data_IF_227206636519
#
_entry.id   IF_227206636519
#
_cell.length_a   1.000
_cell.length_b   1.000
_cell.length_c   1.000
_cell.angle_alpha   90.00
_cell.angle_beta   90.00
_cell.angle_gamma   90.00
#
_symmetry.space_group_name_H-M   'P 1'
#
loop_
_entity.id
_entity.type
_entity.pdbx_description
1 polymer ?
#
# COMPACT_ATOMS: atom_id res chain seq x y z
N UNK A 1 -35.57 -3.99 -33.35
CA UNK A 1 -35.16 -4.52 -32.24
C UNK A 1 -34.15 -3.84 -31.31
N UNK A 2 -34.77 -2.79 -30.19
CA UNK A 2 -33.84 -2.05 -29.77
C UNK A 2 -33.15 -2.57 -28.54
N UNK A 3 -32.16 -2.90 -29.02
CA UNK A 3 -30.94 -2.82 -27.99
C UNK A 3 -30.94 -2.76 -26.89
N UNK A 4 -30.60 -3.07 -25.26
CA UNK A 4 -30.62 -2.45 -24.14
C UNK A 4 -29.52 -1.34 -24.06
N UNK A 5 -28.82 -1.44 -25.02
CA UNK A 5 -27.84 -0.63 -25.03
C UNK A 5 -28.08 0.66 -25.97
N UNK A 6 -28.64 0.52 -26.50
CA UNK A 6 -29.70 1.61 -27.76
C UNK A 6 -30.47 2.58 -26.48
N UNK A 7 -31.38 1.88 -26.01
CA UNK A 7 -32.40 2.57 -24.63
C UNK A 7 -31.57 3.71 -23.90
N UNK A 8 -30.50 2.91 -23.53
CA UNK A 8 -29.88 4.08 -22.47
C UNK A 8 -28.69 4.99 -22.47
N UNK A 9 -28.42 4.83 -24.41
CA UNK A 9 -27.93 5.92 -25.07
C UNK A 9 -28.86 6.80 -24.85
N UNK A 10 -30.26 6.93 -25.41
CA UNK A 10 -31.03 7.68 -25.44
C UNK A 10 -31.28 7.96 -24.16
N UNK A 11 -31.58 7.37 -23.25
CA UNK A 11 -31.59 7.95 -21.91
C UNK A 11 -30.26 9.22 -21.44
N UNK A 12 -29.07 9.11 -21.84
CA UNK A 12 -27.99 10.09 -21.57
C UNK A 12 -28.10 10.80 -22.38
N UNK A 13 -29.02 10.78 -23.54
CA UNK A 13 -28.57 12.21 -24.41
C UNK A 13 -29.63 12.86 -24.42
N UNK A 14 -31.59 11.94 -23.62
CA UNK A 14 -32.22 12.86 -22.82
C UNK A 14 -31.40 13.91 -21.71
N UNK A 15 -30.48 13.43 -20.92
CA UNK A 15 -30.10 14.14 -20.16
C UNK A 15 -29.28 15.31 -20.38
N UNK A 16 -29.19 15.44 -21.56
CA UNK A 16 -27.84 16.23 -22.40
C UNK A 16 -27.99 17.24 -23.12
N UNK A 17 -29.21 16.79 -23.51
CA UNK A 17 -30.05 17.99 -24.72
C UNK A 17 -31.23 18.84 -23.77
N UNK A 18 -31.19 19.84 -24.11
CA UNK A 18 -32.13 21.28 -23.48
C UNK A 18 -33.41 20.49 -24.28
N UNK A 19 -34.44 21.08 -23.12
CA UNK A 19 -36.05 20.55 -23.28
C UNK A 19 -37.07 20.72 -24.16
N UNK A 20 -36.48 21.55 -25.46
CA UNK A 20 -37.57 22.33 -26.50
C UNK A 20 -37.48 20.92 -27.54
N UNK A 21 -39.05 20.74 -28.03
CA UNK A 21 -39.07 19.31 -28.74
C UNK A 21 -39.22 18.27 -29.24
N UNK A 22 -38.32 17.92 -28.11
CA UNK A 22 -37.82 16.60 -28.05
C UNK A 22 -38.51 15.42 -27.08
N UNK A 23 -39.12 16.11 -26.13
CA UNK A 23 -39.67 15.17 -25.06
C UNK A 23 -40.90 14.22 -25.60
N UNK A 24 -41.76 14.49 -26.66
CA UNK A 24 -42.78 13.57 -26.90
C UNK A 24 -42.05 12.41 -28.24
N UNK A 25 -41.16 12.68 -28.61
CA UNK A 25 -40.50 11.75 -29.28
C UNK A 25 -40.02 10.91 -28.58
N UNK A 26 -39.12 11.33 -27.60
CA UNK A 26 -38.54 10.25 -26.36
C UNK A 26 -39.31 9.55 -25.62
N UNK A 27 -40.94 10.11 -25.41
CA UNK A 27 -41.72 9.47 -24.22
C UNK A 27 -42.43 8.35 -25.62
N UNK A 28 -43.15 8.93 -26.62
CA UNK A 28 -43.55 7.59 -27.39
C UNK A 28 -42.33 6.12 -27.70
N UNK A 29 -41.38 6.80 -27.60
CA UNK A 29 -40.07 6.10 -27.07
C UNK A 29 -39.93 4.87 -26.48
N UNK A 30 -39.97 5.56 -25.21
CA UNK A 30 -40.61 4.83 -24.10
C UNK A 30 -41.59 3.81 -23.74
N UNK A 31 -42.20 4.57 -24.44
CA UNK A 31 -43.67 3.99 -24.43
C UNK A 31 -44.06 2.75 -25.55
N UNK A 32 -43.38 2.61 -26.82
CA UNK A 32 -43.10 1.44 -27.26
C UNK A 32 -41.79 0.17 -26.46
N UNK A 33 -40.99 0.79 -25.48
CA UNK A 33 -40.56 -0.01 -24.76
C UNK A 33 -41.23 -1.08 -23.79
N UNK A 34 -42.01 -0.10 -23.33
CA UNK A 34 -42.97 -0.13 -22.64
C UNK A 34 -44.11 -2.14 -22.63
N UNK A 35 -44.42 -1.50 -24.27
CA UNK A 35 -44.89 -3.31 -25.01
C UNK A 35 -43.48 -4.31 -24.70
N UNK A 36 -42.58 -4.32 -24.50
CA UNK A 36 -41.72 -5.13 -24.61
C UNK A 36 -41.84 -5.86 -23.47
N UNK A 37 -41.74 -6.76 -23.00
CA UNK A 37 -41.89 -7.53 -21.92
C UNK A 37 -40.41 -8.17 -21.54
N UNK A 38 -39.88 -8.54 -22.45
CA UNK A 38 -38.79 -9.14 -23.04
C UNK A 38 -37.42 -8.15 -22.56
N UNK A 39 -37.31 -7.14 -22.61
CA UNK A 39 -36.72 -5.85 -22.72
C UNK A 39 -36.77 -5.55 -21.09
N UNK A 40 -38.14 -4.73 -20.66
CA UNK A 40 -37.61 -4.06 -19.49
C UNK A 40 -37.94 -5.29 -18.48
N UNK A 41 -38.07 -6.96 -18.14
CA UNK A 41 -37.59 -7.90 -17.25
C UNK A 41 -36.37 -8.11 -17.33
N UNK A 42 -35.43 -8.19 -18.27
CA UNK A 42 -34.34 -8.68 -18.71
C UNK A 42 -33.20 -8.11 -17.65
N UNK A 43 -33.36 -8.73 -16.45
CA UNK A 43 -32.36 -7.74 -15.45
C UNK A 43 -31.37 -8.60 -16.06
N UNK A 44 -30.84 -9.38 -16.55
CA UNK A 44 -29.45 -9.77 -16.52
C UNK A 44 -28.90 -8.86 -17.91
N UNK A 45 -29.55 -8.87 -18.79
CA UNK A 45 -29.10 -7.66 -20.47
C UNK A 45 -28.37 -6.17 -19.58
N UNK A 46 -29.64 -5.73 -19.07
CA UNK A 46 -29.55 -4.58 -18.58
C UNK A 46 -28.78 -4.25 -17.28
N UNK A 47 -28.07 -5.26 -16.44
CA UNK A 47 -26.99 -5.28 -15.61
C UNK A 47 -26.13 -5.57 -16.07
N UNK A 48 -25.87 -6.64 -17.38
CA UNK A 48 -24.53 -6.42 -18.14
C UNK A 48 -24.32 -4.57 -18.87
N UNK A 49 -25.49 -4.44 -19.17
CA UNK A 49 -25.15 -3.18 -20.07
C UNK A 49 -24.37 -1.88 -18.92
N UNK A 50 -25.29 -2.14 -17.22
CA UNK A 50 -24.93 -0.98 -16.56
C UNK A 50 -23.19 -1.34 -16.22
N UNK A 51 -23.03 -2.68 -16.22
CA UNK A 51 -21.15 -2.71 -15.30
C UNK A 51 -20.30 -2.75 -16.56
N UNK A 52 -20.66 -2.69 -17.60
CA UNK A 52 -19.76 -2.30 -19.24
C UNK A 52 -19.23 -0.66 -19.12
N UNK A 53 -20.30 -0.03 -19.03
CA UNK A 53 -20.85 1.25 -19.12
C UNK A 53 -19.61 2.37 -18.49
N UNK A 54 -19.34 2.82 -19.35
CA UNK A 54 -17.95 4.06 -18.86
C UNK A 54 -18.58 5.18 -17.74
N UNK A 55 -17.60 5.71 -16.79
CA UNK A 55 -17.85 6.31 -15.59
C UNK A 55 -18.56 7.65 -16.05
N UNK A 56 -18.63 8.04 -17.00
CA UNK A 56 -19.50 9.62 -17.90
C UNK A 56 -20.89 8.90 -17.74
N UNK A 57 -21.01 8.16 -18.77
CA UNK A 57 -21.99 7.45 -19.00
C UNK A 57 -23.28 7.33 -17.86
N UNK A 58 -22.26 6.41 -16.82
CA UNK A 58 -22.94 5.83 -15.77
C UNK A 58 -23.44 6.92 -14.81
N UNK A 59 -22.68 8.28 -14.68
CA UNK A 59 -22.94 9.10 -13.47
C UNK A 59 -24.08 9.60 -14.34
N UNK A 60 -24.24 9.65 -16.12
CA UNK A 60 -25.47 10.41 -16.51
C UNK A 60 -27.10 9.82 -15.98
N UNK A 61 -26.85 7.96 -16.47
CA UNK A 61 -27.58 7.45 -16.68
C UNK A 61 -28.06 7.42 -14.57
N UNK A 62 -27.78 7.44 -13.90
CA UNK A 62 -27.63 7.62 -12.21
C UNK A 62 -28.42 8.75 -12.41
N UNK A 63 -28.23 9.90 -12.72
CA UNK A 63 -28.84 11.00 -12.58
C UNK A 63 -30.53 11.50 -13.69
N UNK A 64 -30.51 10.22 -14.17
CA UNK A 64 -31.63 10.17 -15.07
C UNK A 64 -32.50 9.52 -14.11
N UNK A 65 -32.13 7.95 -13.64
CA UNK A 65 -32.89 7.83 -12.52
C UNK A 65 -33.22 8.22 -11.51
N UNK A 66 -32.66 8.73 -10.66
CA UNK A 66 -32.56 9.09 -9.80
C UNK A 66 -31.81 8.67 -8.72
N UNK A 67 -30.73 7.78 -8.95
CA UNK A 67 -30.65 6.83 -7.92
C UNK A 67 -29.70 7.12 -6.60
N UNK A 68 -28.87 8.12 -6.56
CA UNK A 68 -28.23 9.37 -6.09
C UNK A 68 -29.26 10.19 -5.01
N UNK A 69 -29.83 10.90 -5.99
CA UNK A 69 -30.82 11.96 -5.52
C UNK A 69 -32.29 11.53 -5.78
N UNK A 70 -33.75 11.04 -5.33
CA UNK A 70 -34.73 11.32 -5.60
C UNK A 70 -35.38 12.04 -6.16
N UNK A 71 -34.54 13.40 -5.98
CA UNK A 71 -35.63 15.08 -6.54
C UNK A 71 -35.13 15.04 -7.78
N UNK A 72 -33.94 14.08 -8.19
CA UNK A 72 -33.93 14.56 -9.67
C UNK A 72 -33.76 13.18 -10.53
N UNK A 73 -34.96 12.88 -10.18
CA UNK A 73 -35.55 11.45 -10.77
C UNK A 73 -36.43 11.61 -12.15
N UNK A 74 -35.78 11.76 -13.25
CA UNK A 74 -36.11 12.61 -14.39
C UNK A 74 -36.98 11.30 -15.43
N UNK A 75 -36.51 10.44 -15.19
CA UNK A 75 -37.24 9.47 -15.29
C UNK A 75 -38.88 8.78 -15.14
N UNK A 76 -38.80 9.06 -13.25
CA UNK A 76 -40.15 9.50 -12.80
C UNK A 76 -41.37 10.36 -13.45
N UNK A 77 -40.67 11.52 -13.31
CA UNK A 77 -41.46 13.04 -14.38
C UNK A 77 -41.98 12.84 -15.46
N UNK A 78 -41.34 11.71 -16.28
CA UNK A 78 -41.82 11.49 -17.65
C UNK A 78 -42.06 10.37 -17.75
N UNK A 79 -42.60 9.09 -17.11
CA UNK A 79 -43.54 8.05 -16.49
C UNK A 79 -44.62 8.43 -16.12
N UNK A 80 -44.73 9.40 -14.81
CA UNK A 80 -46.04 9.74 -14.72
C UNK A 80 -47.23 10.76 -15.81
N UNK A 81 -46.27 11.10 -16.92
CA UNK A 81 -47.20 11.70 -18.23
C UNK A 81 -47.47 10.54 -19.55
N UNK A 82 -46.80 9.54 -19.14
CA UNK A 82 -47.13 8.30 -20.11
C UNK A 82 -48.42 7.72 -20.16
N UNK A 83 -49.20 7.60 -21.75
CA UNK A 83 -50.54 7.00 -21.42
C UNK A 83 -49.83 5.28 -21.24
N UNK A 84 -50.04 4.98 -20.65
CA UNK A 84 -50.03 3.69 -20.34
C UNK A 84 -50.76 2.76 -19.88
N UNK A 85 -50.99 1.14 -20.35
CA UNK A 85 -51.94 0.37 -19.88
C UNK A 85 -51.37 -0.25 -18.40
N UNK A 86 -52.02 -0.82 -17.64
CA UNK A 86 -51.22 -1.21 -16.41
C UNK A 86 -50.20 -2.35 -16.62
N UNK A 87 -50.35 -3.32 -17.44
CA UNK A 87 -49.27 -4.21 -17.93
C UNK A 87 -48.14 -2.99 -18.35
N UNK A 88 -48.02 -2.51 -19.07
CA UNK A 88 -47.03 -1.48 -19.44
C UNK A 88 -46.62 -0.73 -18.80
N UNK A 89 -46.83 -0.12 -17.45
CA UNK A 89 -46.71 0.66 -16.27
C UNK A 89 -45.73 -0.88 -14.87
N UNK A 90 -45.97 -1.63 -15.24
CA UNK A 90 -45.61 -3.07 -14.59
C UNK A 90 -44.03 -2.71 -15.00
N UNK A 91 -44.42 -3.24 -16.44
CA UNK A 91 -42.94 -3.40 -17.13
C UNK A 91 -42.33 -2.48 -16.73
N UNK A 92 -42.17 -0.86 -16.89
CA UNK A 92 -41.71 -0.04 -16.32
C UNK A 92 -41.19 0.23 -15.76
N UNK A 93 -41.63 -0.37 -14.44
CA UNK A 93 -41.85 -0.02 -12.79
C UNK A 93 -40.54 -0.91 -12.70
N UNK A 94 -40.55 -2.49 -13.38
CA UNK A 94 -39.53 -3.40 -13.16
C UNK A 94 -38.29 -2.95 -13.97
N UNK A 95 -38.40 -2.34 -15.12
CA UNK A 95 -37.18 -1.87 -15.94
C UNK A 95 -36.66 -0.90 -14.87
N UNK A 96 -37.31 0.18 -14.70
CA UNK A 96 -36.75 0.82 -13.45
C UNK A 96 -35.85 0.74 -12.64
N UNK A 97 -36.51 -0.71 -11.63
CA UNK A 97 -35.66 -1.09 -10.70
C UNK A 97 -34.92 -2.00 -11.14
N UNK A 98 -34.72 -2.48 -12.19
CA UNK A 98 -33.42 -3.63 -12.59
C UNK A 98 -32.54 -2.57 -12.73
N UNK A 99 -32.17 -1.43 -13.29
CA UNK A 99 -31.43 -0.20 -13.36
C UNK A 99 -31.02 0.42 -12.41
N UNK A 100 -31.82 0.35 -11.70
CA UNK A 100 -31.38 1.08 -9.87
C UNK A 100 -30.91 0.03 -9.28
N UNK A 101 -31.12 -0.72 -8.89
CA UNK A 101 -30.65 -2.51 -8.36
C UNK A 101 -28.93 -2.39 -9.25
N UNK A 102 -28.83 -2.51 -10.43
CA UNK A 102 -27.56 -2.25 -11.33
C UNK A 102 -26.71 -1.06 -11.14
N UNK A 103 -27.06 -0.25 -10.82
CA UNK A 103 -26.26 1.07 -10.48
C UNK A 103 -26.08 1.03 -9.44
N UNK A 104 -26.61 0.62 -8.24
CA UNK A 104 -26.47 0.16 -6.95
C UNK A 104 -25.40 -0.89 -6.26
N UNK A 105 -25.36 -1.71 -7.39
CA UNK A 105 -24.60 -2.98 -7.04
C UNK A 105 -23.08 -2.39 -7.69
N UNK A 106 -22.82 -2.05 -9.08
CA UNK A 106 -21.65 -1.56 -9.87
C UNK A 106 -21.43 -0.50 -8.68
N UNK A 107 -21.85 0.25 -8.02
CA UNK A 107 -20.97 1.17 -6.70
C UNK A 107 -20.55 1.30 -5.29
N UNK A 108 -21.19 -0.60 -5.23
CA UNK A 108 -20.80 -1.27 -4.29
C UNK A 108 -19.69 -1.94 -4.52
N UNK A 109 -19.86 -2.89 -5.70
CA UNK A 109 -18.40 -3.36 -6.44
C UNK A 109 -17.12 -2.78 -6.56
N UNK A 110 -17.80 -1.55 -6.88
CA UNK A 110 -16.32 0.09 -7.33
C UNK A 110 -15.71 0.10 -6.05
N UNK A 111 -16.66 0.45 -4.86
CA UNK A 111 -16.31 0.96 -3.52
C UNK A 111 -15.48 -0.12 -2.87
N UNK A 112 -16.14 -1.35 -2.98
CA UNK A 112 -15.22 -2.91 -2.25
C UNK A 112 -13.83 -3.11 -3.28
N UNK A 113 -13.30 -2.65 -4.39
CA UNK A 113 -12.46 -3.05 -5.24
C UNK A 113 -11.45 -1.95 -4.75
N UNK A 114 -11.84 -1.10 -4.78
CA UNK A 114 -11.04 0.40 -4.15
C UNK A 114 -10.21 0.10 -2.62
N UNK A 115 -11.48 -0.41 -1.85
CA UNK A 115 -10.63 -0.82 -0.40
C UNK A 115 -9.87 -2.06 -0.17
N UNK A 116 -10.23 -2.84 -1.39
CA UNK A 116 -9.30 -3.92 -1.60
C UNK A 116 -7.70 -3.99 -2.32
N UNK A 117 -7.64 -3.25 -3.23
CA UNK A 117 -6.55 -2.40 -3.61
C UNK A 117 -6.33 -1.47 -2.78
N UNK A 118 -6.51 -0.69 -2.23
CA UNK A 118 -5.61 0.17 -0.85
C UNK A 118 -4.93 -1.27 -0.31
N UNK A 119 -5.85 -2.26 0.65
CA UNK A 119 -5.38 -3.12 1.65
C UNK A 119 -3.70 -4.02 1.15
N UNK A 120 -4.19 -4.00 -0.60
CA UNK A 120 -3.15 -4.76 -0.77
C UNK A 120 -2.11 -3.91 -1.25
N UNK A 121 -2.08 -2.60 -1.62
CA UNK A 121 -0.94 -1.56 -1.60
C UNK A 121 -0.31 -1.45 -0.22
N UNK A 122 -1.13 -1.35 0.85
CA UNK A 122 -0.58 -1.05 1.75
C UNK A 122 0.13 -2.23 2.58
N UNK A 123 -0.41 -3.80 1.90
CA UNK A 123 0.44 -4.90 2.52
C UNK A 123 1.68 -5.04 1.49
N UNK A 124 1.65 -4.87 0.34
CA UNK A 124 2.91 -4.68 -0.54
C UNK A 124 3.61 -3.61 -0.10
N UNK A 125 3.45 -2.45 0.46
CA UNK A 125 4.32 -1.66 1.09
C UNK A 125 4.91 -2.20 2.40
N UNK A 126 3.85 -2.90 3.70
CA UNK A 126 4.65 -3.80 4.25
C UNK A 126 5.87 -4.93 3.97
N UNK A 127 5.42 -5.42 3.00
CA UNK A 127 6.66 -6.68 2.65
C UNK A 127 7.77 -5.98 1.91
N UNK A 128 7.16 -4.99 1.27
CA UNK A 128 8.68 -3.81 0.54
C UNK A 128 9.45 -3.65 1.84
N UNK A 129 8.89 -3.47 2.56
CA UNK A 129 9.91 -2.70 4.14
C UNK A 129 10.46 -3.89 4.73
N UNK A 130 9.99 -4.95 5.09
CA UNK A 130 9.97 -6.02 5.54
C UNK A 130 11.56 -6.56 4.95
N UNK A 131 11.34 -6.53 3.90
CA UNK A 131 12.42 -7.25 2.79
C UNK A 131 13.52 -6.52 2.71
N UNK A 132 13.07 -4.48 2.83
CA UNK A 132 15.10 -3.87 3.17
C UNK A 132 15.23 -4.35 4.86
N UNK A 133 14.39 -4.12 5.27
CA UNK A 133 14.90 -4.87 7.13
C UNK A 133 15.20 -5.77 6.95
N UNK A 134 15.16 -7.11 6.69
CA UNK A 134 16.39 -8.74 6.45
C UNK A 134 17.18 -8.07 5.61
N UNK A 135 17.41 -7.43 4.65
CA UNK A 135 19.01 -7.35 3.60
C UNK A 135 19.62 -6.31 4.57
N UNK A 136 19.35 -5.34 5.07
CA UNK A 136 19.63 -4.57 5.96
C UNK A 136 20.30 -5.31 7.39
N UNK A 137 19.54 -6.13 7.82
CA UNK A 137 20.33 -7.38 9.65
C UNK A 137 21.02 -8.22 8.40
N UNK A 138 20.69 -9.00 7.24
CA UNK A 138 21.64 -9.90 6.50
C UNK A 138 23.26 -9.15 6.20
N UNK A 139 23.58 -7.85 5.46
CA UNK A 139 24.70 -6.72 5.76
C UNK A 139 25.22 -7.00 7.08
N UNK A 140 24.34 -6.44 7.73
CA UNK A 140 24.80 -6.14 9.32
C UNK A 140 25.76 -7.47 9.77
N UNK A 141 25.21 -9.06 10.17
CA UNK A 141 25.43 -9.89 10.31
C UNK A 141 26.82 -10.83 9.13
N UNK A 142 26.57 -10.25 8.07
CA UNK A 142 27.93 -10.53 7.34
C UNK A 142 28.94 -9.76 8.04
N UNK A 143 29.17 -8.36 8.10
CA UNK A 143 29.98 -7.20 8.68
C UNK A 143 30.67 -7.94 9.47
N UNK A 144 29.77 -8.02 11.01
CA UNK A 144 30.33 -8.42 11.70
C UNK A 144 30.49 -9.83 11.82
N UNK A 145 30.12 -10.85 11.03
CA UNK A 145 30.91 -12.14 10.99
C UNK A 145 32.40 -12.01 10.11
N UNK A 146 32.88 -11.01 9.15
CA UNK A 146 33.96 -10.71 8.63
C UNK A 146 34.83 -9.94 9.83
N UNK A 147 34.26 -9.30 10.62
CA UNK A 147 35.40 -8.41 11.56
C UNK A 147 35.29 -9.28 12.51
N UNK A 148 34.47 -10.25 13.09
CA UNK A 148 34.99 -11.29 14.34
C UNK A 148 36.28 -12.44 13.45
N UNK A 149 35.87 -12.97 12.55
CA UNK A 149 36.67 -13.60 11.98
C UNK A 149 37.86 -13.14 11.28
N UNK A 150 37.99 -11.92 11.08
CA UNK A 150 39.55 -11.38 11.18
C UNK A 150 40.72 -11.05 12.09
N UNK A 151 39.46 -11.02 12.97
CA UNK A 151 40.10 -10.36 14.09
C UNK A 151 40.24 -11.52 15.38
N UNK A 152 39.21 -12.75 15.15
CA UNK A 152 40.08 -13.91 15.84
C UNK A 152 41.33 -14.70 15.29
N UNK A 153 41.94 -14.34 13.96
CA UNK A 153 42.84 -14.61 13.22
C UNK A 153 43.83 -13.48 13.66
N UNK A 154 44.00 -12.32 13.73
CA UNK A 154 45.29 -11.13 14.59
C UNK A 154 45.06 -12.01 15.92
N UNK A 155 44.23 -11.75 16.96
CA UNK A 155 44.28 -12.22 18.31
C UNK A 155 45.00 -13.71 17.98
N UNK A 156 44.47 -14.52 17.44
CA UNK A 156 45.69 -15.95 17.67
C UNK A 156 47.07 -16.06 17.24
N UNK A 157 47.13 -15.60 16.45
CA UNK A 157 48.81 -15.15 15.87
C UNK A 157 49.52 -14.36 16.81
N UNK A 158 48.55 -13.52 17.69
CA UNK A 158 49.29 -12.75 18.95
C UNK A 158 49.33 -13.72 20.27
N UNK A 159 48.60 -14.56 20.05
CA UNK A 159 49.14 -15.33 21.30
C UNK A 159 49.77 -16.20 20.93
N UNK A 160 50.29 -16.78 19.57
CA UNK A 160 50.96 -18.03 19.33
C UNK A 160 52.38 -17.35 19.40
N UNK A 161 53.06 -15.80 19.26
CA UNK A 161 53.71 -15.25 19.56
C UNK A 161 54.45 -14.99 21.54
N UNK A 162 53.56 -15.63 22.17
CA UNK A 162 53.31 -15.47 23.48
C UNK A 162 54.67 -17.04 24.63
N UNK A 163 55.02 -17.52 23.27
CA UNK A 163 54.85 -19.22 23.89
C UNK A 163 56.17 -18.95 24.63
N UNK A 164 57.08 -18.00 24.87
CA UNK A 164 57.78 -17.71 25.41
C UNK A 164 57.62 -16.21 27.25
N UNK A 165 57.80 -16.86 27.74
CA UNK A 165 56.49 -15.52 29.16
C UNK A 165 58.12 -14.35 29.38
N UNK A 166 58.14 -13.37 28.66
CA UNK A 166 59.21 -12.66 29.35
C UNK A 166 58.40 -11.56 29.69
N UNK A 167 58.22 -10.66 31.06
CA UNK A 167 57.96 -9.64 31.45
C UNK A 167 57.17 -8.55 30.50
N UNK A 168 58.74 -8.44 29.17
CA UNK A 168 58.34 -7.60 27.96
C UNK A 168 57.68 -8.36 26.95
N UNK A 169 57.27 -9.42 26.75
CA UNK A 169 56.27 -9.64 26.06
C UNK A 169 54.95 -9.99 26.82
N UNK A 170 54.61 -10.27 27.82
CA UNK A 170 53.35 -9.97 28.36
C UNK A 170 52.88 -8.54 28.32
N UNK A 171 53.91 -7.61 28.61
CA UNK A 171 53.60 -5.71 28.43
C UNK A 171 53.22 -5.48 27.25
N UNK A 172 53.53 -6.47 25.66
CA UNK A 172 53.57 -6.11 24.61
C UNK A 172 52.11 -6.36 24.25
N UNK A 173 51.54 -7.60 24.50
CA UNK A 173 50.26 -8.51 24.46
C UNK A 173 49.09 -7.49 25.06
N UNK A 174 49.52 -6.99 26.54
CA UNK A 174 48.22 -6.08 27.13
C UNK A 174 48.54 -4.46 26.08
N UNK A 175 49.14 -4.15 25.88
CA UNK A 175 49.02 -2.82 24.81
C UNK A 175 48.56 -3.05 23.89
N UNK A 176 48.60 -4.77 22.80
CA UNK A 176 47.89 -5.02 21.50
C UNK A 176 46.57 -5.03 22.20
N UNK A 177 46.57 -5.93 23.15
CA UNK A 177 44.90 -6.22 23.40
C UNK A 177 43.79 -4.86 23.88
N UNK A 178 44.47 -3.60 24.88
CA UNK A 178 43.69 -2.60 24.55
C UNK A 178 43.54 -2.02 23.48
N UNK A 179 44.39 -1.68 22.73
CA UNK A 179 44.36 -1.03 21.22
C UNK A 179 42.64 -1.92 20.75
N UNK A 180 42.95 -3.45 20.21
CA UNK A 180 42.36 -4.26 19.98
C UNK A 180 40.77 -4.18 20.48
N UNK A 181 40.94 -3.92 21.88
CA UNK A 181 39.40 -3.55 22.27
C UNK A 181 38.67 -2.24 22.01
N UNK A 182 39.17 -1.38 21.50
CA UNK A 182 39.38 0.12 20.87
C UNK A 182 38.39 -0.24 20.14
N UNK A 183 39.26 -1.21 18.52
CA UNK A 183 39.07 -1.46 17.40
C UNK A 183 37.70 -2.18 17.45
N UNK A 184 37.41 -3.02 18.01
CA UNK A 184 36.38 -4.15 18.69
C UNK A 184 35.22 -3.35 18.52
N UNK A 185 35.33 -2.36 19.90
CA UNK A 185 34.24 -1.18 20.25
C UNK A 185 34.00 -0.18 18.84
N UNK A 186 34.83 0.26 18.36
CA UNK A 186 34.59 1.21 17.16
C UNK A 186 33.36 0.40 16.20
N UNK A 187 34.27 -0.81 15.66
CA UNK A 187 33.74 -1.60 14.50
C UNK A 187 32.25 -1.22 14.61
N UNK A 188 31.72 -2.63 16.09
CA UNK A 188 30.46 -2.76 16.56
C UNK A 188 29.32 -1.07 16.82
N UNK A 189 30.32 -0.17 17.41
CA UNK A 189 29.86 0.95 17.56
C UNK A 189 29.00 1.63 16.09
N UNK A 190 30.11 1.51 15.08
CA UNK A 190 29.78 1.92 14.03
C UNK A 190 28.24 1.07 13.41
N UNK A 191 28.26 -0.41 13.01
CA UNK A 191 27.17 -1.42 12.74
C UNK A 191 26.10 -1.05 13.84
N UNK A 192 25.89 -0.85 14.90
CA UNK A 192 25.10 -0.15 15.68
C UNK A 192 24.63 0.93 14.74
N UNK A 193 25.12 2.08 14.92
CA UNK A 193 25.03 3.11 13.63
C UNK A 193 24.19 2.81 12.63
N UNK A 194 24.99 2.51 12.12
CA UNK A 194 24.65 1.81 10.84
C UNK A 194 22.93 1.46 10.54
N UNK A 195 23.01 -0.20 11.38
CA UNK A 195 21.61 -0.15 12.00
C UNK A 195 20.51 0.34 12.22
N UNK A 196 20.72 1.47 12.94
CA UNK A 196 19.59 2.72 13.35
C UNK A 196 19.44 3.77 12.14
N UNK A 197 20.27 3.96 11.24
CA UNK A 197 20.60 4.65 10.20
C UNK A 197 19.79 4.13 8.95
N UNK A 198 19.86 2.34 9.59
CA UNK A 198 18.69 2.31 8.10
C UNK A 198 17.38 2.14 8.69
N UNK A 199 17.34 1.57 10.10
CA UNK A 199 15.64 1.07 10.53
C UNK A 199 15.02 2.40 10.94
N UNK A 200 15.65 3.71 11.41
CA UNK A 200 14.89 4.88 12.03
C UNK A 200 15.24 6.04 11.11
N UNK A 201 15.61 5.76 10.05
CA UNK A 201 15.88 7.47 9.70
C UNK A 201 17.20 8.37 10.17
N UNK A 202 17.20 9.45 9.87
CA UNK A 202 17.97 10.62 10.53
C UNK A 202 18.07 11.13 12.03
N UNK A 203 17.64 9.90 13.02
CA UNK A 203 17.61 9.99 14.61
C UNK A 203 19.10 9.76 14.79
N UNK A 204 19.07 10.52 15.91
CA UNK A 204 21.11 10.87 16.94
C UNK A 204 20.95 9.54 17.32
N UNK A 205 21.83 8.55 17.13
CA UNK A 205 22.39 7.71 18.27
C UNK A 205 22.94 8.07 19.09
N UNK A 206 22.25 8.49 20.54
CA UNK A 206 22.80 8.63 21.62
C UNK A 206 23.20 7.24 21.97
N UNK A 207 24.64 6.78 21.93
CA UNK A 207 25.28 5.68 22.65
C UNK A 207 25.56 5.84 23.83
N UNK A 208 25.39 5.78 24.72
CA UNK A 208 24.90 5.16 26.06
C UNK A 208 26.22 6.22 26.23
N UNK A 209 26.89 7.15 27.26
CA UNK A 209 27.82 7.74 26.92
C UNK A 209 28.27 7.74 27.88
N UNK A 210 27.95 6.84 28.93
CA UNK A 210 28.73 5.84 30.01
C UNK A 210 29.32 5.28 29.56
N UNK A 211 28.53 3.50 29.04
CA UNK A 211 29.18 2.85 28.51
C UNK A 211 30.44 2.76 27.28
N UNK A 212 30.28 4.22 26.77
CA UNK A 212 31.41 4.63 25.76
C UNK A 212 32.56 4.67 26.32
N UNK A 213 32.53 6.13 28.20
CA UNK A 213 33.23 6.54 28.99
C UNK A 213 34.29 5.27 29.38
N UNK A 214 33.35 3.89 30.04
CA UNK A 214 33.74 3.10 30.68
C UNK A 214 35.08 2.28 29.83
N UNK A 215 34.37 2.38 28.68
CA UNK A 215 35.23 1.02 27.48
C UNK A 215 36.99 2.14 27.02
N UNK A 216 36.76 3.16 27.12
CA UNK A 216 37.94 3.86 26.81
C UNK A 216 38.64 4.04 28.04
N UNK A 217 37.89 4.35 29.44
CA UNK A 217 38.83 4.16 30.32
C UNK A 217 39.53 2.87 30.92
N UNK A 218 38.96 1.63 30.53
CA UNK A 218 39.33 0.98 30.60
C UNK A 218 40.47 0.44 29.81
N UNK A 219 40.81 0.50 28.05
CA UNK A 219 41.31 0.80 26.92
C UNK A 219 42.91 1.39 27.54
N UNK A 220 42.57 2.90 27.97
CA UNK A 220 43.53 3.27 28.18
C UNK A 220 44.10 2.58 29.94
N UNK A 221 43.54 2.11 30.53
CA UNK A 221 44.22 1.46 31.70
C UNK A 221 45.24 0.13 31.46
N UNK A 222 44.76 -0.44 30.22
CA UNK A 222 45.55 -1.76 29.73
C UNK A 222 46.77 -1.46 28.96
N UNK A 223 46.42 -0.11 27.87
CA UNK A 223 47.71 0.35 27.38
C UNK A 223 48.83 1.11 28.45
N UNK A 224 48.29 1.70 29.43
CA UNK A 224 49.29 2.24 30.09
C UNK A 224 50.34 1.53 31.09
N UNK A 225 49.10 0.27 31.21
CA UNK A 225 49.85 -0.80 32.28
C UNK A 225 51.13 -1.64 31.47
N UNK A 226 50.42 -1.85 29.90
CA UNK A 226 50.96 -2.85 29.24
C UNK A 226 52.23 -2.05 28.84
N UNK A 227 52.45 -0.87 28.87
CA UNK A 227 53.44 0.24 28.25
C UNK A 227 54.78 0.23 29.50
N UNK A 228 54.09 0.51 30.46
CA UNK A 228 54.82 0.64 32.07
C UNK A 228 55.65 -0.77 32.28
N UNK A 229 55.00 -1.86 31.99
CA UNK A 229 55.48 -3.05 31.59
C UNK A 229 56.34 -3.60 30.87
N UNK A 230 56.50 -2.94 29.53
CA UNK A 230 57.91 -2.66 28.24
C UNK A 230 58.24 -2.06 28.33
N UNK A 231 58.85 -0.94 29.29
CA UNK A 231 59.63 0.04 29.45
C UNK A 231 60.57 -0.26 31.13
N UNK A 232 59.91 -1.29 32.00
CA UNK A 232 60.07 -1.10 33.07
C UNK A 232 60.56 -2.80 33.23
#
# INVERSE_FOLDING_TARGET
MSNIEDIFRSCIDHVNDRPDKRDSDFVDFLEEISKHVEVCKDYKEISRVVYSMESEEFELLEKFFGVNDRQENTFSGIFENMQLTEKEKDNMIHFERHVILSCQQRDYLTKMSDSVSEKVKRTQNKVTKIYSEFVGILGVFTALSFALMGSVQVFGNLLSNVSNPNIRTIGYVLVVAGAYLLLIYLVVSMLFIGMKKVFEGNSKYDLSDTFTLVIIVVSAALIIFGFLMVVF
#
